data_IF_287125604161
#
_entry.id   IF_287125604161
#
_cell.length_a   1.000
_cell.length_b   1.000
_cell.length_c   1.000
_cell.angle_alpha   90.00
_cell.angle_beta   90.00
_cell.angle_gamma   90.00
#
_symmetry.space_group_name_H-M   'P 1'
#
loop_
_entity.id
_entity.type
_entity.pdbx_description
1 polymer ?
#
# COMPACT_ATOMS: atom_id res chain seq x y z
N UNK A 1 -17.26 37.79 51.05
CA UNK A 1 -17.19 37.07 51.38
C UNK A 1 -17.41 35.85 50.10
N UNK A 2 -16.29 36.15 48.92
CA UNK A 2 -15.16 36.04 48.86
C UNK A 2 -14.84 34.40 49.04
N UNK A 3 -15.05 33.27 48.46
CA UNK A 3 -15.06 31.89 48.52
C UNK A 3 -13.81 32.07 47.71
N UNK A 4 -12.19 31.31 48.14
CA UNK A 4 -11.48 31.44 47.18
C UNK A 4 -11.26 30.94 46.19
N UNK A 5 -10.56 31.03 44.79
CA UNK A 5 -10.15 30.32 44.11
C UNK A 5 -9.25 29.86 44.49
N UNK A 6 -9.19 28.26 44.62
CA UNK A 6 -7.76 27.82 44.92
C UNK A 6 -7.42 27.20 43.59
N UNK A 7 -5.94 27.91 43.52
CA UNK A 7 -5.02 28.05 42.55
C UNK A 7 -4.35 27.00 42.56
N UNK A 8 -4.70 25.99 42.05
CA UNK A 8 -4.36 24.79 41.63
C UNK A 8 -3.36 24.97 40.40
N UNK A 9 -1.96 25.02 40.57
CA UNK A 9 -1.10 25.30 39.58
C UNK A 9 -1.10 24.20 38.60
N UNK A 10 -1.91 24.47 37.54
CA UNK A 10 -1.35 23.38 36.44
C UNK A 10 0.02 23.84 35.72
N UNK A 11 0.85 23.00 35.85
CA UNK A 11 2.29 23.20 34.94
C UNK A 11 2.42 23.38 33.72
N UNK A 12 2.28 24.31 33.66
CA UNK A 12 2.23 25.14 32.19
C UNK A 12 3.46 25.13 31.68
N UNK A 13 4.42 24.00 31.69
CA UNK A 13 5.83 24.18 30.94
C UNK A 13 5.95 22.93 30.81
N UNK A 14 5.25 22.35 29.28
CA UNK A 14 6.68 21.68 27.95
C UNK A 14 6.58 23.12 27.22
N UNK A 15 7.85 23.55 27.25
CA UNK A 15 8.54 24.21 26.65
C UNK A 15 9.13 23.85 24.82
N UNK A 16 7.91 23.09 24.51
CA UNK A 16 7.81 22.54 23.25
C UNK A 16 7.04 22.81 22.45
N UNK A 17 7.37 22.42 20.94
CA UNK A 17 6.46 22.89 19.84
C UNK A 17 5.38 21.48 19.87
N UNK A 18 3.83 21.74 19.63
CA UNK A 18 2.78 20.77 19.76
C UNK A 18 1.70 20.95 18.32
N UNK A 19 1.45 20.04 17.75
CA UNK A 19 0.46 19.99 17.20
C UNK A 19 -0.91 20.16 17.94
N UNK A 20 -1.89 20.98 16.91
CA UNK A 20 -3.37 21.41 17.35
C UNK A 20 -4.25 21.30 16.62
N UNK A 21 -5.16 20.35 16.45
CA UNK A 21 -6.27 19.93 15.57
C UNK A 21 -7.37 20.56 16.31
N UNK A 22 -8.95 21.16 15.75
CA UNK A 22 -9.85 21.63 16.21
C UNK A 22 -10.91 21.42 14.95
N UNK A 23 -12.11 20.93 15.22
CA UNK A 23 -13.53 20.67 14.44
C UNK A 23 -14.06 21.19 15.34
N UNK A 24 -15.33 21.98 14.10
CA UNK A 24 -16.53 22.24 14.43
C UNK A 24 -17.18 21.69 15.28
N UNK A 25 -18.40 22.10 16.09
CA UNK A 25 -19.28 20.89 16.93
C UNK A 25 -21.09 21.34 15.89
N UNK A 26 -20.96 22.22 14.65
CA UNK A 26 -22.05 22.35 13.95
C UNK A 26 -22.07 21.28 12.38
N UNK A 27 -21.01 20.13 12.37
CA UNK A 27 -20.94 19.45 11.64
C UNK A 27 -22.03 18.29 12.12
N UNK A 28 -22.69 18.04 10.62
CA UNK A 28 -23.81 17.06 10.31
C UNK A 28 -22.83 15.66 10.71
N UNK A 29 -23.57 14.83 11.33
CA UNK A 29 -22.89 13.51 11.51
C UNK A 29 -21.72 13.36 12.69
N UNK A 30 -21.33 14.72 13.44
CA UNK A 30 -20.55 15.07 14.24
C UNK A 30 -19.25 15.22 13.82
N UNK A 31 -18.55 15.12 15.15
CA UNK A 31 -17.07 15.11 15.12
C UNK A 31 -16.30 14.01 15.23
N UNK A 32 -15.25 13.58 14.32
CA UNK A 32 -14.32 12.48 14.51
C UNK A 32 -13.63 12.41 15.77
N UNK A 33 -13.05 13.93 16.04
CA UNK A 33 -12.04 13.93 16.87
C UNK A 33 -12.14 13.60 17.91
N UNK A 34 -13.61 13.27 18.49
CA UNK A 34 -13.75 12.53 19.83
C UNK A 34 -13.58 11.30 19.55
N UNK A 35 -13.79 10.52 18.55
CA UNK A 35 -13.06 9.17 18.43
C UNK A 35 -11.38 9.06 18.58
N UNK A 36 -10.58 10.06 17.82
CA UNK A 36 -9.54 10.38 17.70
C UNK A 36 -8.83 10.49 19.08
N UNK A 37 -8.98 11.29 19.84
CA UNK A 37 -9.07 11.19 21.13
C UNK A 37 -9.00 10.06 22.43
N UNK A 38 -9.81 9.64 22.30
CA UNK A 38 -10.63 8.63 22.89
C UNK A 38 -9.62 7.08 22.90
N UNK A 39 -8.77 7.38 21.35
CA UNK A 39 -8.10 6.24 20.55
C UNK A 39 -6.58 6.55 21.44
N UNK A 40 -6.31 7.71 21.04
CA UNK A 40 -5.30 8.36 21.49
C UNK A 40 -4.72 7.79 23.04
N UNK A 41 -5.75 8.74 23.75
CA UNK A 41 -6.13 8.47 25.51
C UNK A 41 -5.73 6.82 25.42
N UNK A 42 -6.03 5.64 24.86
CA UNK A 42 -6.06 4.32 25.19
C UNK A 42 -4.55 3.79 24.82
N UNK A 43 -3.85 4.46 23.75
CA UNK A 43 -2.70 4.17 23.45
C UNK A 43 -1.07 5.29 23.65
N UNK A 44 -1.42 5.46 25.02
CA UNK A 44 -0.43 6.70 26.06
C UNK A 44 0.69 5.64 26.32
N UNK A 45 1.57 6.16 25.99
CA UNK A 45 2.84 5.47 26.57
C UNK A 45 3.45 4.63 25.06
N UNK A 46 2.94 4.53 24.15
CA UNK A 46 3.33 3.30 23.11
C UNK A 46 4.18 4.20 22.34
N UNK A 47 5.18 3.23 21.75
CA UNK A 47 6.11 4.23 20.81
C UNK A 47 5.46 4.55 19.26
N UNK A 48 6.33 5.22 18.72
CA UNK A 48 5.73 5.56 17.35
C UNK A 48 4.40 6.07 16.91
N UNK A 49 3.64 6.26 18.31
CA UNK A 49 2.21 6.71 18.34
C UNK A 49 2.10 8.18 18.76
N UNK A 50 1.56 9.39 18.63
CA UNK A 50 1.60 10.85 18.76
C UNK A 50 0.68 10.88 20.18
N UNK A 51 1.17 11.68 21.26
CA UNK A 51 1.22 11.75 22.38
C UNK A 51 0.00 12.72 22.54
N UNK A 52 -1.28 12.46 22.86
CA UNK A 52 -2.13 13.50 23.65
C UNK A 52 -1.22 13.86 24.99
N UNK A 53 -1.51 15.45 24.62
CA UNK A 53 -1.01 16.48 25.68
C UNK A 53 -2.54 16.50 26.37
N UNK A 54 -3.09 17.64 25.36
CA UNK A 54 -4.59 18.01 26.24
C UNK A 54 -5.64 18.38 25.05
N UNK A 55 -6.97 18.32 25.78
CA UNK A 55 -7.90 17.97 24.71
C UNK A 55 -9.07 18.86 25.06
N UNK A 56 -9.95 19.16 24.56
CA UNK A 56 -11.42 19.44 25.27
C UNK A 56 -12.42 20.07 24.50
N UNK A 57 -13.65 20.43 24.73
CA UNK A 57 -14.48 20.98 24.36
C UNK A 57 -15.31 22.29 24.47
N UNK A 58 -15.37 23.14 23.19
CA UNK A 58 -15.86 24.72 23.90
C UNK A 58 -17.31 24.47 23.19
N UNK A 59 -18.16 25.46 22.88
CA UNK A 59 -19.15 25.95 22.12
C UNK A 59 -19.19 25.41 20.83
N UNK A 60 -18.82 26.17 20.53
CA UNK A 60 -18.03 26.41 18.87
C UNK A 60 -17.27 25.32 18.31
N UNK A 61 -16.45 24.89 18.89
CA UNK A 61 -15.60 23.86 18.66
C UNK A 61 -15.12 22.68 19.75
N UNK A 62 -14.11 22.08 19.04
CA UNK A 62 -13.81 20.85 20.33
C UNK A 62 -12.27 20.56 19.63
N UNK A 63 -11.08 20.23 20.27
CA UNK A 63 -9.69 20.85 20.19
C UNK A 63 -8.73 19.82 20.68
N UNK A 64 -7.78 18.97 20.20
CA UNK A 64 -6.54 18.22 20.75
C UNK A 64 -5.85 19.12 20.48
N UNK A 65 -4.52 18.70 21.65
CA UNK A 65 -3.06 18.97 21.66
C UNK A 65 -2.48 17.86 21.65
N UNK A 66 -1.78 17.48 20.60
CA UNK A 66 -0.76 16.35 20.42
C UNK A 66 0.92 16.56 20.39
N UNK A 67 1.64 15.55 20.28
CA UNK A 67 2.80 15.64 20.28
C UNK A 67 3.07 16.07 18.25
N UNK A 68 3.63 17.01 18.22
CA UNK A 68 4.02 17.67 17.04
C UNK A 68 4.81 16.36 16.31
N UNK A 69 4.75 16.00 15.24
CA UNK A 69 5.27 15.59 14.46
C UNK A 69 6.17 16.12 13.34
N UNK A 70 7.13 15.70 12.37
CA UNK A 70 7.72 16.16 11.30
C UNK A 70 6.89 15.79 10.04
N UNK A 71 7.91 15.88 9.31
CA UNK A 71 7.24 15.63 7.68
C UNK A 71 6.46 14.39 7.20
N UNK A 72 5.67 14.67 6.53
CA UNK A 72 4.97 13.14 6.31
C UNK A 72 5.73 12.28 5.06
N UNK A 73 5.35 11.18 5.05
CA UNK A 73 5.82 10.37 3.75
C UNK A 73 5.72 11.14 2.54
N UNK A 74 4.62 11.52 2.32
CA UNK A 74 4.35 12.01 0.68
C UNK A 74 5.06 13.22 0.87
N UNK A 75 5.20 13.96 1.78
CA UNK A 75 5.75 15.37 1.78
C UNK A 75 7.66 14.94 1.53
N UNK A 76 8.38 13.66 2.23
CA UNK A 76 9.77 13.38 1.83
C UNK A 76 9.47 12.32 0.39
N UNK A 77 8.06 11.80 -0.30
CA UNK A 77 8.07 11.46 -1.67
C UNK A 77 8.29 12.54 -2.64
N UNK A 78 7.69 13.90 -2.50
CA UNK A 78 7.85 14.56 -3.32
C UNK A 78 9.45 15.36 -3.69
N UNK A 79 10.15 15.23 -2.64
CA UNK A 79 11.81 15.41 -2.59
C UNK A 79 12.54 14.71 -2.88
N UNK A 80 11.78 13.55 -2.68
CA UNK A 80 12.86 12.24 -3.60
C UNK A 80 13.02 11.87 -5.14
N UNK A 81 13.67 12.31 -5.68
CA UNK A 81 13.68 12.15 -7.17
C UNK A 81 14.38 11.00 -7.35
N UNK A 82 13.64 10.07 -6.62
CA UNK A 82 14.09 8.19 -6.55
C UNK A 82 13.07 7.97 -8.26
N UNK A 83 13.71 7.60 -8.91
CA UNK A 83 13.10 7.17 -10.04
C UNK A 83 12.71 8.31 -11.13
N UNK A 84 13.64 8.32 -12.01
CA UNK A 84 13.15 9.02 -12.97
C UNK A 84 12.77 7.12 -13.42
N UNK A 85 11.30 7.11 -13.88
CA UNK A 85 10.80 5.84 -14.42
C UNK A 85 11.51 5.02 -15.10
N UNK A 86 12.16 3.79 -14.31
CA UNK A 86 13.09 2.75 -15.10
C UNK A 86 12.59 2.92 -16.25
N UNK A 87 13.91 2.62 -17.46
CA UNK A 87 13.26 2.75 -18.52
C UNK A 87 12.74 1.17 -18.76
N UNK A 88 12.03 0.91 -18.79
CA UNK A 88 11.32 -0.79 -18.53
C UNK A 88 11.20 -0.91 -20.17
N UNK A 89 11.71 -0.31 -21.06
CA UNK A 89 11.81 -0.54 -22.16
C UNK A 89 12.89 -1.18 -22.53
N UNK A 90 14.15 -0.62 -21.91
CA UNK A 90 15.28 -0.87 -21.70
C UNK A 90 15.61 -2.25 -21.31
N UNK A 91 15.03 -2.29 -20.00
CA UNK A 91 14.98 -3.86 -19.01
C UNK A 91 14.05 -4.87 -19.97
N UNK A 92 13.00 -5.04 -20.56
CA UNK A 92 12.31 -5.43 -21.28
C UNK A 92 13.21 -5.95 -22.36
N UNK A 93 13.79 -5.44 -23.15
CA UNK A 93 14.86 -5.45 -24.47
C UNK A 93 16.08 -6.48 -23.77
N UNK A 94 16.57 -6.14 -22.86
CA UNK A 94 17.40 -7.09 -21.95
C UNK A 94 17.37 -8.21 -21.65
N UNK A 95 16.03 -8.26 -20.84
CA UNK A 95 15.02 -9.88 -20.59
C UNK A 95 15.03 -10.33 -21.94
N UNK A 96 14.49 -9.98 -23.00
CA UNK A 96 14.26 -10.57 -23.87
C UNK A 96 15.73 -11.44 -25.11
N UNK A 97 16.80 -10.51 -24.72
CA UNK A 97 18.49 -10.75 -25.26
C UNK A 97 18.98 -12.25 -24.16
N UNK A 98 18.70 -11.83 -23.02
CA UNK A 98 18.99 -12.92 -22.54
C UNK A 98 18.19 -14.63 -22.54
N UNK A 99 17.02 -14.25 -22.64
CA UNK A 99 16.02 -15.70 -22.92
C UNK A 99 16.15 -16.11 -24.16
N UNK A 100 16.51 -14.78 -25.52
CA UNK A 100 16.74 -15.51 -26.41
C UNK A 100 18.27 -16.19 -26.60
N UNK A 101 19.02 -15.44 -25.81
CA UNK A 101 20.47 -16.38 -25.78
C UNK A 101 20.64 -17.67 -24.99
N UNK A 102 19.85 -17.79 -23.77
CA UNK A 102 19.79 -18.97 -23.12
C UNK A 102 18.25 -19.68 -23.26
N UNK A 103 17.90 -19.47 -24.39
CA UNK A 103 16.68 -20.58 -25.28
C UNK A 103 15.89 -20.70 -24.26
N UNK A 104 15.55 -19.62 -23.00
CA UNK A 104 14.44 -19.47 -22.22
C UNK A 104 12.89 -19.18 -23.07
N UNK A 105 11.96 -19.64 -22.31
CA UNK A 105 10.33 -19.70 -22.60
C UNK A 105 9.86 -18.72 -21.52
N UNK A 106 8.74 -17.96 -21.96
CA UNK A 106 7.79 -17.21 -20.74
C UNK A 106 7.03 -18.74 -20.81
N UNK A 107 6.52 -19.79 -21.10
CA UNK A 107 6.37 -20.69 -20.67
C UNK A 107 6.95 -21.69 -19.73
N UNK A 108 8.12 -21.92 -19.73
CA UNK A 108 8.84 -22.74 -19.19
C UNK A 108 8.60 -22.58 -17.80
N UNK A 109 8.40 -23.69 -16.78
CA UNK A 109 8.27 -24.02 -15.75
C UNK A 109 8.99 -22.89 -14.44
N UNK A 110 8.80 -22.45 -13.91
CA UNK A 110 9.73 -21.57 -13.09
C UNK A 110 10.66 -22.70 -11.85
N UNK A 111 11.69 -22.87 -11.37
CA UNK A 111 12.50 -23.34 -10.80
C UNK A 111 11.75 -24.20 -9.38
N UNK A 112 10.27 -23.86 -8.73
CA UNK A 112 9.75 -24.20 -8.07
C UNK A 112 8.83 -24.90 -8.34
N UNK A 113 8.26 -25.04 -9.79
CA UNK A 113 7.52 -25.70 -10.22
C UNK A 113 7.69 -27.28 -10.72
N UNK A 114 7.22 -28.10 -10.22
CA UNK A 114 7.08 -29.08 -10.40
C UNK A 114 7.36 -29.70 -11.99
N UNK A 115 8.51 -30.32 -12.72
CA UNK A 115 8.91 -30.64 -14.14
C UNK A 115 7.95 -31.65 -14.37
N UNK A 116 7.34 -30.98 -15.35
CA UNK A 116 6.46 -32.00 -16.41
C UNK A 116 6.94 -33.05 -16.71
N UNK A 117 6.73 -34.23 -16.56
CA UNK A 117 7.60 -35.26 -16.91
C UNK A 117 7.03 -35.77 -18.25
N UNK A 118 8.09 -36.06 -19.24
CA UNK A 118 6.96 -35.99 -20.59
C UNK A 118 7.21 -37.69 -21.05
N UNK A 119 6.36 -38.13 -21.03
CA UNK A 119 6.08 -39.28 -21.28
C UNK A 119 6.16 -39.60 -22.79
N UNK A 120 7.62 -39.95 -23.33
CA UNK A 120 7.59 -40.51 -24.09
C UNK A 120 6.99 -41.88 -25.05
N UNK A 121 5.63 -41.03 -25.83
CA UNK A 121 4.82 -42.30 -26.33
C UNK A 121 5.68 -43.21 -27.53
N UNK A 122 5.57 -44.46 -27.36
CA UNK A 122 5.85 -45.24 -28.03
C UNK A 122 5.20 -45.03 -29.35
N UNK A 123 6.11 -45.01 -30.34
CA UNK A 123 5.70 -45.30 -31.49
C UNK A 123 5.36 -46.61 -32.05
N UNK A 124 3.94 -47.15 -32.09
CA UNK A 124 4.06 -48.27 -32.34
C UNK A 124 3.68 -48.72 -33.99
N UNK A 125 4.15 -48.61 -34.67
CA UNK A 125 4.04 -48.71 -36.23
C UNK A 125 3.22 -49.47 -36.45
N UNK A 126 1.55 -49.00 -37.38
CA UNK A 126 1.06 -50.40 -37.93
C UNK A 126 0.52 -50.17 -39.36
N UNK A 127 0.88 -51.33 -39.87
CA UNK A 127 1.25 -50.91 -41.50
C UNK A 127 -0.52 -50.70 -42.31
N UNK A 128 -0.07 -49.93 -42.98
CA UNK A 128 -1.01 -49.56 -44.31
C UNK A 128 -2.33 -50.47 -44.68
N UNK A 129 -3.31 -49.46 -44.94
CA UNK A 129 -3.92 -50.65 -46.15
C UNK A 129 -5.25 -48.83 -46.07
N UNK A 130 -4.98 -48.94 -47.66
CA UNK A 130 -5.54 -47.95 -48.51
C UNK A 130 -6.65 -48.07 -48.36
N UNK A 131 -7.62 -46.57 -48.11
CA UNK A 131 -8.92 -46.26 -49.75
C UNK A 131 -9.08 -44.96 -49.22
N UNK A 132 -9.36 -44.27 -50.35
CA UNK A 132 -9.38 -42.92 -50.93
C UNK A 132 -10.54 -42.50 -51.52
N UNK A 133 -11.08 -41.64 -50.74
CA UNK A 133 -11.69 -40.07 -51.66
C UNK A 133 -11.73 -38.67 -51.19
N UNK A 134 -10.94 -37.78 -51.66
CA UNK A 134 -11.51 -36.59 -51.97
C UNK A 134 -12.27 -35.76 -51.19
N UNK A 135 -11.37 -34.37 -50.66
CA UNK A 135 -11.89 -32.72 -51.00
C UNK A 135 -13.24 -32.40 -50.06
N UNK A 136 -13.41 -31.67 -49.89
CA UNK A 136 -13.54 -30.13 -49.89
C UNK A 136 -12.52 -28.63 -49.00
N UNK A 137 -12.12 -27.60 -49.29
CA UNK A 137 -11.91 -26.69 -48.68
C UNK A 137 -12.89 -25.97 -47.96
N UNK A 138 -12.91 -25.11 -46.92
CA UNK A 138 -13.05 -23.70 -46.54
C UNK A 138 -12.85 -22.97 -45.43
N UNK A 139 -12.10 -22.14 -45.20
CA UNK A 139 -11.97 -20.62 -44.90
C UNK A 139 -12.22 -19.85 -43.90
N UNK A 140 -11.20 -18.98 -43.17
CA UNK A 140 -11.67 -18.35 -42.56
C UNK A 140 -10.70 -17.12 -42.59
N UNK A 141 -11.41 -15.68 -43.13
CA UNK A 141 -11.23 -14.47 -43.83
C UNK A 141 -10.88 -13.49 -42.53
N UNK A 142 -9.97 -12.59 -41.61
CA UNK A 142 -9.91 -11.41 -40.87
C UNK A 142 -10.75 -11.81 -40.08
#
# INVERSE_FOLDING_TARGET
>A
MMEKASSGKRALQTVGEAALKAESNFVAGGTVLKLEVQILSRLKGRPHVPQLIHSGKKELYCYMVMTLLGDTLGTLQSTLNYYSHPDYALIYNLFMEIMKAGKFKFTDPFDWEPKKEVKKSKVTVLSASTAITSETKEGYTK
#
